data_IF_166278541992
#
_entry.id   IF_166278541992
#
_cell.length_a   1.000
_cell.length_b   1.000
_cell.length_c   1.000
_cell.angle_alpha   90.00
_cell.angle_beta   90.00
_cell.angle_gamma   90.00
#
_symmetry.space_group_name_H-M   'P 1'
#
loop_
_entity.id
_entity.type
_entity.pdbx_description
1 polymer ?
#
# COMPACT_ATOMS: atom_id res chain seq x y z
N UNK A 1 -23.64 9.23 9.91
CA UNK A 1 -22.83 8.84 10.76
C UNK A 1 -21.22 8.94 10.22
N UNK A 2 -20.25 9.20 10.35
CA UNK A 2 -18.76 8.82 10.49
C UNK A 2 -18.96 7.31 11.09
N UNK A 3 -17.90 6.32 10.12
CA UNK A 3 -18.02 5.01 10.64
C UNK A 3 -16.56 5.09 11.56
N UNK A 4 -15.36 5.81 11.40
CA UNK A 4 -14.79 5.96 12.23
C UNK A 4 -14.97 5.77 14.03
N UNK A 5 -16.34 6.12 14.20
CA UNK A 5 -17.05 6.46 15.66
C UNK A 5 -17.27 5.12 15.91
N UNK A 6 -17.50 3.94 14.87
CA UNK A 6 -18.11 2.63 15.77
C UNK A 6 -17.01 1.81 15.93
N UNK A 7 -15.31 2.29 16.06
CA UNK A 7 -14.47 1.74 16.43
C UNK A 7 -14.77 2.59 18.21
N UNK A 8 -14.57 1.62 19.01
CA UNK A 8 -15.10 1.69 20.24
C UNK A 8 -13.84 1.11 21.40
N UNK A 9 -13.01 0.09 20.82
CA UNK A 9 -12.10 -0.53 21.87
C UNK A 9 -11.01 -0.01 21.36
N UNK A 10 -10.00 0.80 21.90
CA UNK A 10 -8.28 0.66 21.85
C UNK A 10 -7.56 -0.18 21.91
N UNK A 11 -7.77 -1.40 21.73
CA UNK A 11 -7.38 -2.49 21.35
C UNK A 11 -7.76 -3.12 20.15
N UNK A 12 -8.08 -2.65 18.97
CA UNK A 12 -8.84 -3.00 17.90
C UNK A 12 -8.70 -2.13 17.07
N UNK A 13 -8.21 -2.25 15.84
CA UNK A 13 -7.40 -1.04 14.55
C UNK A 13 -8.91 -1.53 13.34
N UNK A 14 -9.74 -0.94 13.37
CA UNK A 14 -10.74 -0.28 12.78
C UNK A 14 -10.20 -0.03 11.34
N UNK A 15 -10.45 -0.47 10.34
CA UNK A 15 -9.94 0.36 8.87
C UNK A 15 -11.14 -0.12 7.88
N UNK A 16 -11.49 0.95 7.21
CA UNK A 16 -11.66 0.94 5.57
C UNK A 16 -10.77 0.70 4.84
N UNK A 17 -10.95 -0.03 3.61
CA UNK A 17 -9.84 -0.72 2.22
C UNK A 17 -10.21 -0.32 1.13
N UNK A 18 -9.44 0.57 0.85
CA UNK A 18 -9.77 0.82 -0.48
C UNK A 18 -8.69 -0.03 -1.94
N UNK A 19 -8.89 -0.18 -2.77
CA UNK A 19 -8.48 -0.82 -3.66
C UNK A 19 -7.75 -0.51 -5.09
N UNK A 20 -7.05 -0.70 -5.09
CA UNK A 20 -6.60 0.10 -6.53
C UNK A 20 -5.63 -0.95 -7.44
N UNK A 21 -5.31 -1.08 -8.61
CA UNK A 21 -4.29 -1.70 -9.30
C UNK A 21 -3.14 -1.29 -10.18
N UNK A 22 -2.47 -1.25 -10.37
CA UNK A 22 -1.53 -0.43 -11.50
C UNK A 22 -0.63 -1.41 -12.13
N UNK A 23 -0.43 -1.46 -13.25
CA UNK A 23 0.20 -2.32 -14.46
C UNK A 23 1.27 -1.70 -14.70
N UNK A 24 2.22 -1.66 -14.14
CA UNK A 24 4.31 -1.79 -14.76
C UNK A 24 4.31 -2.68 -16.00
N UNK A 25 4.30 -1.58 -17.20
CA UNK A 25 5.35 -2.31 -18.38
C UNK A 25 6.98 -2.38 -18.27
N UNK A 26 7.42 -3.29 -17.91
CA UNK A 26 9.10 -3.58 -17.98
C UNK A 26 9.56 -4.25 -19.39
N UNK A 27 10.74 -3.88 -19.79
CA UNK A 27 10.76 -4.69 -21.08
C UNK A 27 10.96 -6.08 -20.61
N UNK A 28 10.60 -6.65 -20.01
CA UNK A 28 10.54 -8.31 -20.13
C UNK A 28 9.56 -9.05 -19.69
N UNK A 29 8.46 -8.15 -19.69
CA UNK A 29 6.91 -8.16 -19.51
C UNK A 29 6.21 -7.38 -18.49
N UNK A 30 5.40 -7.08 -18.11
CA UNK A 30 4.32 -6.59 -17.52
C UNK A 30 3.89 -7.12 -16.31
N UNK A 31 3.90 -6.16 -15.60
CA UNK A 31 3.57 -6.72 -13.91
C UNK A 31 2.40 -5.77 -13.77
N UNK A 32 1.19 -6.97 -12.81
CA UNK A 32 0.51 -6.30 -12.05
C UNK A 32 0.24 -6.36 -10.62
N UNK A 33 0.07 -4.56 -9.97
CA UNK A 33 0.14 -4.77 -8.68
C UNK A 33 -1.05 -4.20 -8.08
N UNK A 34 -1.48 -5.12 -7.22
CA UNK A 34 -2.74 -4.82 -6.67
C UNK A 34 -2.28 -4.10 -5.17
N UNK A 35 -2.88 -3.18 -4.66
CA UNK A 35 -2.57 -1.86 -3.80
C UNK A 35 -4.03 -1.78 -3.12
N UNK A 36 -3.45 -2.36 -1.60
CA UNK A 36 -4.48 -1.97 -0.53
C UNK A 36 -4.22 -0.50 -0.20
N UNK A 37 -5.12 -0.11 0.37
CA UNK A 37 -4.99 1.30 1.29
C UNK A 37 -6.14 1.32 2.56
N UNK A 38 -5.43 0.60 3.39
CA UNK A 38 -6.32 1.19 4.78
C UNK A 38 -6.73 2.63 5.61
N UNK A 39 -7.51 3.03 5.37
CA UNK A 39 -7.74 3.91 5.98
C UNK A 39 -8.78 3.76 7.56
N UNK A 40 -7.34 4.17 8.51
CA UNK A 40 -7.88 3.33 9.60
C UNK A 40 -9.26 4.30 10.51
N UNK A 41 -10.09 4.13 11.67
CA UNK A 41 -10.24 4.88 11.97
C UNK A 41 -9.67 5.87 13.15
N UNK A 42 -9.03 5.44 13.55
CA UNK A 42 -7.39 6.05 14.57
C UNK A 42 -6.43 6.32 13.97
N UNK A 43 -5.24 7.07 14.08
CA UNK A 43 -4.05 6.31 13.61
C UNK A 43 -3.55 4.99 13.95
N UNK A 44 -2.50 4.31 14.06
CA UNK A 44 -1.95 3.23 14.68
C UNK A 44 -1.57 3.67 15.95
N UNK A 45 -0.92 2.71 16.46
CA UNK A 45 0.24 2.65 17.36
C UNK A 45 1.35 3.10 16.68
N UNK A 46 2.06 4.21 17.56
CA UNK A 46 3.64 4.83 16.92
C UNK A 46 3.21 5.67 15.44
N UNK A 47 1.57 6.18 15.02
CA UNK A 47 1.85 7.29 13.84
C UNK A 47 1.39 8.12 14.04
N UNK A 48 1.37 9.04 13.03
CA UNK A 48 0.03 10.25 12.84
C UNK A 48 -0.48 10.49 12.38
N UNK A 49 -0.69 9.81 10.94
CA UNK A 49 -1.46 9.62 9.91
C UNK A 49 -1.94 8.22 10.04
N UNK A 50 -3.32 8.24 9.72
CA UNK A 50 -4.41 7.26 9.08
C UNK A 50 -4.59 6.45 7.85
N UNK A 51 -3.43 6.71 6.63
CA UNK A 51 -3.87 5.77 5.85
C UNK A 51 -2.62 5.24 5.36
N UNK A 52 -1.97 3.89 5.01
CA UNK A 52 -1.31 3.14 4.70
C UNK A 52 -1.66 2.38 3.81
N UNK A 53 -0.81 2.74 2.90
CA UNK A 53 -0.98 1.86 1.39
C UNK A 53 0.44 0.54 1.19
N UNK A 54 -0.30 -0.34 0.40
CA UNK A 54 0.54 -1.96 0.21
C UNK A 54 0.41 -2.40 -0.60
N UNK A 55 1.71 -2.72 -1.55
CA UNK A 55 1.05 -3.55 -2.72
C UNK A 55 1.26 -4.82 -2.32
N UNK A 56 0.95 -5.93 -3.08
CA UNK A 56 1.09 -7.33 -3.03
C UNK A 56 2.15 -7.90 -3.41
N UNK A 57 2.77 -6.99 -4.00
CA UNK A 57 4.26 -8.01 -4.26
C UNK A 57 5.44 -7.30 -3.95
N UNK A 58 6.99 -7.99 -3.74
CA UNK A 58 7.42 -7.37 -3.58
C UNK A 58 8.61 -6.87 -4.60
N UNK A 59 9.26 -6.06 -5.03
CA UNK A 59 10.19 -5.67 -5.99
C UNK A 59 11.57 -5.30 -5.21
N UNK A 60 12.44 -5.60 -6.56
CA UNK A 60 13.82 -5.65 -5.76
C UNK A 60 14.37 -6.81 -5.46
N UNK A 61 13.95 -7.93 -5.98
CA UNK A 61 14.13 -8.89 -5.03
C UNK A 61 15.22 -9.58 -5.32
N UNK A 62 16.12 -9.31 -6.25
CA UNK A 62 17.69 -9.81 -6.39
C UNK A 62 18.91 -9.00 -5.60
N UNK A 63 18.42 -7.99 -5.53
CA UNK A 63 19.37 -7.31 -4.62
C UNK A 63 19.13 -7.04 -2.94
N UNK A 64 17.99 -6.10 -2.48
CA UNK A 64 17.41 -6.04 -1.71
C UNK A 64 15.77 -5.64 -1.69
N UNK A 65 15.34 -6.79 -1.40
CA UNK A 65 13.66 -7.32 -1.64
C UNK A 65 13.04 -5.92 -0.73
N UNK A 66 11.80 -5.58 -1.03
CA UNK A 66 11.20 -4.48 -0.26
C UNK A 66 9.71 -4.39 -0.70
N UNK A 67 8.71 -4.52 0.37
CA UNK A 67 7.22 -4.26 -0.28
C UNK A 67 7.41 -2.90 -0.42
N UNK A 68 6.37 -2.69 -1.87
CA UNK A 68 6.24 -1.04 -1.54
C UNK A 68 5.09 -0.70 -0.80
N UNK A 69 4.94 0.58 -0.06
CA UNK A 69 4.28 0.87 0.92
C UNK A 69 4.30 2.59 1.16
N UNK A 70 3.44 3.00 1.81
CA UNK A 70 3.31 4.18 2.12
C UNK A 70 2.64 4.76 2.88
N UNK A 71 2.93 5.49 3.78
CA UNK A 71 1.84 6.42 4.27
C UNK A 71 1.15 7.85 4.35
N UNK A 72 0.40 8.08 4.84
CA UNK A 72 -0.33 9.56 4.61
C UNK A 72 -1.67 9.94 5.33
N UNK A 73 -1.71 11.01 5.04
CA UNK A 73 -3.11 11.66 5.52
C UNK A 73 -3.92 12.23 4.49
N UNK A 74 -4.20 11.06 3.21
CA UNK A 74 -5.21 10.91 2.51
C UNK A 74 -4.68 9.79 1.65
N UNK A 75 -5.56 8.78 1.38
CA UNK A 75 -5.84 8.07 0.17
C UNK A 75 -5.22 7.93 -0.80
N UNK A 76 -4.52 9.77 -1.14
CA UNK A 76 -4.14 10.03 -2.30
C UNK A 76 -2.44 10.09 -2.20
N UNK A 77 -2.24 10.24 -1.05
CA UNK A 77 -0.68 10.33 -0.01
C UNK A 77 -0.74 9.24 -0.28
N UNK A 78 -0.97 8.28 0.54
CA UNK A 78 -0.41 6.86 1.23
C UNK A 78 -0.61 5.98 -0.01
N UNK A 79 -1.10 6.15 -0.89
CA UNK A 79 -1.16 5.29 -3.13
C UNK A 79 -0.06 6.31 -2.82
N UNK A 80 0.06 7.34 -3.27
CA UNK A 80 1.34 8.02 -4.17
C UNK A 80 2.90 7.42 -3.21
N UNK A 81 2.67 7.53 -2.15
CA UNK A 81 4.39 6.65 -2.10
C UNK A 81 4.58 5.27 -2.02
N UNK A 82 3.18 4.74 -2.24
CA UNK A 82 3.60 3.37 -2.46
C UNK A 82 3.80 2.65 -4.03
N UNK A 83 3.36 4.00 -5.20
CA UNK A 83 3.43 3.90 -6.47
C UNK A 83 5.08 4.56 -6.45
N UNK A 84 5.36 5.36 -5.93
CA UNK A 84 6.66 5.99 -6.19
C UNK A 84 7.80 4.52 -6.12
N UNK A 85 7.66 4.13 -5.10
CA UNK A 85 8.61 2.61 -4.64
C UNK A 85 8.22 1.97 -5.78
N UNK A 86 7.34 1.51 -6.78
CA UNK A 86 7.06 0.50 -7.16
C UNK A 86 7.88 0.95 -8.80
N UNK A 87 7.68 2.39 -8.83
CA UNK A 87 8.06 3.25 -10.65
C UNK A 87 9.62 3.08 -10.06
N UNK A 88 10.02 3.44 -8.71
CA UNK A 88 11.77 3.21 -8.37
C UNK A 88 12.00 2.25 -8.72
N UNK A 89 11.52 1.05 -8.20
CA UNK A 89 12.35 -0.32 -8.44
C UNK A 89 12.03 -1.07 -9.29
N UNK A 90 12.57 -2.48 -10.01
CA UNK A 90 12.37 -2.94 -10.70
C UNK A 90 11.98 -4.25 -10.04
N UNK A 91 10.47 -4.68 -10.87
CA UNK A 91 9.79 -6.32 -10.09
C UNK A 91 10.51 -7.24 -10.88
N UNK A 92 11.17 -8.14 -9.97
CA UNK A 92 12.16 -8.70 -10.39
C UNK A 92 11.85 -11.05 -9.95
N UNK A 93 11.10 -10.62 -9.62
CA UNK A 93 10.16 -11.73 -9.39
C UNK A 93 9.79 -12.58 -10.37
N UNK A 94 9.22 -13.89 -10.79
CA UNK A 94 9.38 -14.45 -11.89
C UNK A 94 8.32 -14.71 -12.56
N UNK A 95 7.18 -14.28 -11.95
CA UNK A 95 5.78 -14.89 -12.74
C UNK A 95 5.77 -13.65 -13.47
N UNK A 96 5.50 -13.47 -14.31
CA UNK A 96 4.67 -11.80 -15.13
C UNK A 96 3.89 -12.23 -16.11
N UNK A 97 3.04 -11.39 -16.22
CA UNK A 97 1.88 -11.70 -17.76
C UNK A 97 1.89 -10.29 -18.69
#
# INVERSE_FOLDING_TARGET
>A
MEWQFIQTNPSEELAQLHFFTMKKRQPDGDVSFRITVKEYAAPPAGQRVRFFAEADKLVNQKTAPLLPSGWGESVWEALDGCLRLIRQFPYEGEQRT
#
